data_IF_247409373521
#
_entry.id   IF_247409373521
#
_cell.length_a   1.000
_cell.length_b   1.000
_cell.length_c   1.000
_cell.angle_alpha   90.00
_cell.angle_beta   90.00
_cell.angle_gamma   90.00
#
_symmetry.space_group_name_H-M   'P 1'
#
loop_
_entity.id
_entity.type
_entity.pdbx_description
1 polymer ?
#
# COMPACT_ATOMS: atom_id res chain seq x y z
N UNK A 1 -21.58 -6.45 -2.80
CA UNK A 1 -20.97 -7.75 -2.63
C UNK A 1 -19.47 -7.32 -1.10
N UNK A 2 -19.10 -8.31 -0.86
CA UNK A 2 -18.19 -8.28 0.49
C UNK A 2 -16.82 -7.65 -0.09
N UNK A 3 -16.25 -6.72 0.56
CA UNK A 3 -14.65 -6.47 0.24
C UNK A 3 -14.40 -7.59 0.92
N UNK A 4 -12.84 -8.05 0.13
CA UNK A 4 -12.25 -9.10 0.76
C UNK A 4 -11.41 -8.34 1.42
N UNK A 5 -10.81 -8.61 2.57
CA UNK A 5 -9.47 -8.50 3.56
C UNK A 5 -8.25 -9.62 3.36
N UNK A 6 -7.60 -9.22 3.01
CA UNK A 6 -5.69 -9.59 2.69
C UNK A 6 -5.46 -9.67 4.13
N UNK A 7 -4.84 -10.81 4.76
CA UNK A 7 -3.56 -10.67 5.82
C UNK A 7 -2.41 -11.57 5.21
N UNK A 8 -1.70 -10.86 4.83
CA UNK A 8 -0.30 -11.83 4.48
C UNK A 8 1.00 -11.60 4.69
N UNK A 9 1.90 -12.49 3.89
CA UNK A 9 3.24 -12.41 4.44
C UNK A 9 4.29 -11.03 4.15
N UNK A 10 5.25 -11.02 3.35
CA UNK A 10 5.97 -10.12 2.82
C UNK A 10 5.02 -9.21 1.19
N UNK A 11 5.15 -8.32 1.37
CA UNK A 11 4.66 -7.07 0.27
C UNK A 11 4.49 -8.30 -0.97
N UNK A 12 5.37 -8.98 -1.26
CA UNK A 12 4.93 -9.85 -3.04
C UNK A 12 3.87 -10.45 -3.31
N UNK A 13 2.69 -10.42 -1.87
CA UNK A 13 1.67 -11.43 -1.75
C UNK A 13 0.78 -10.31 -2.98
N UNK A 14 0.97 -9.15 -2.55
CA UNK A 14 0.18 -7.98 -3.26
C UNK A 14 0.07 -8.22 -4.75
N UNK A 15 1.02 -8.82 -5.47
CA UNK A 15 1.04 -9.21 -6.88
C UNK A 15 0.10 -10.42 -7.55
N UNK A 16 -0.45 -10.98 -6.23
CA UNK A 16 -1.50 -11.97 -6.47
C UNK A 16 -3.19 -11.58 -5.80
N UNK A 17 -2.92 -10.28 -4.66
CA UNK A 17 -4.15 -10.07 -4.82
C UNK A 17 -4.92 -8.93 -5.43
N UNK A 18 -3.83 -8.05 -6.21
CA UNK A 18 -3.81 -6.99 -6.77
C UNK A 18 -4.13 -7.71 -8.31
N UNK A 19 -3.34 -8.46 -8.62
CA UNK A 19 -3.71 -9.64 -10.10
C UNK A 19 -5.19 -10.05 -10.11
N UNK A 20 -5.66 -10.41 -8.87
CA UNK A 20 -7.18 -11.00 -8.83
C UNK A 20 -8.04 -10.20 -9.06
N UNK A 21 -8.13 -8.62 -8.05
CA UNK A 21 -8.53 -7.92 -7.78
C UNK A 21 -8.79 -6.71 -9.81
N UNK A 22 -7.90 -6.84 -9.98
CA UNK A 22 -7.58 -6.23 -11.48
C UNK A 22 -8.35 -6.93 -12.59
N UNK A 23 -8.75 -7.99 -12.44
CA UNK A 23 -9.61 -9.14 -13.25
C UNK A 23 -10.91 -8.90 -13.32
N UNK A 24 -11.46 -8.26 -12.24
CA UNK A 24 -12.88 -8.11 -12.28
C UNK A 24 -12.99 -6.21 -12.23
N UNK A 25 -12.32 -5.52 -12.44
CA UNK A 25 -12.24 -4.11 -12.71
C UNK A 25 -11.07 -3.59 -13.45
N UNK A 26 -11.86 -2.65 -14.62
CA UNK A 26 -10.76 -2.20 -15.86
C UNK A 26 -10.27 -0.94 -15.43
N UNK A 27 -10.40 -0.56 -13.90
CA UNK A 27 -10.08 1.10 -13.77
C UNK A 27 -9.49 0.69 -12.62
N UNK A 28 -8.95 0.03 -12.18
CA UNK A 28 -8.40 -0.09 -10.71
C UNK A 28 -7.56 0.88 -10.31
N UNK A 29 -7.57 1.37 -9.50
CA UNK A 29 -6.34 2.57 -8.51
C UNK A 29 -6.33 2.05 -7.05
N UNK A 30 -4.83 1.75 -7.13
CA UNK A 30 -4.28 1.52 -6.39
C UNK A 30 -3.39 2.19 -4.92
N UNK A 31 -3.94 2.76 -3.64
CA UNK A 31 -3.34 3.36 -2.85
C UNK A 31 -2.06 2.41 -1.58
N UNK A 32 -0.94 2.59 -1.89
CA UNK A 32 0.06 2.11 -1.42
C UNK A 32 0.70 2.79 -0.38
N UNK A 33 0.56 2.01 0.77
CA UNK A 33 0.58 2.98 2.23
C UNK A 33 2.02 2.21 2.86
N UNK A 34 3.15 2.73 2.73
CA UNK A 34 4.53 1.95 3.11
C UNK A 34 5.26 3.04 3.33
N UNK A 35 6.77 2.29 3.73
CA UNK A 35 7.56 3.25 3.63
C UNK A 35 8.88 3.06 2.78
N UNK A 36 8.43 2.43 1.86
CA UNK A 36 9.39 1.64 0.46
C UNK A 36 8.33 2.21 -0.53
N UNK A 37 8.80 2.34 -1.69
CA UNK A 37 7.84 2.25 -3.00
C UNK A 37 7.84 1.26 -3.48
N UNK A 38 8.68 0.18 -3.56
CA UNK A 38 8.11 -1.31 -4.08
C UNK A 38 8.37 -1.75 -5.40
N UNK A 39 9.12 -0.48 -6.41
CA UNK A 39 8.91 -0.22 -7.28
C UNK A 39 10.04 -0.33 -8.29
N UNK A 40 11.11 -1.26 -7.58
CA UNK A 40 12.25 -1.62 -8.16
C UNK A 40 11.81 -2.86 -9.16
N UNK A 41 12.91 -3.08 -10.06
CA UNK A 41 13.08 -4.56 -10.94
C UNK A 41 13.95 -5.51 -10.70
N UNK A 42 13.98 -6.48 -11.56
CA UNK A 42 15.27 -7.53 -11.78
C UNK A 42 15.96 -6.86 -12.03
N UNK A 43 16.12 -5.76 -12.94
CA UNK A 43 17.30 -5.04 -13.49
C UNK A 43 17.78 -3.79 -12.64
N UNK A 44 16.86 -3.13 -11.69
CA UNK A 44 17.02 -2.03 -10.74
C UNK A 44 17.20 -2.66 -9.47
N UNK A 45 16.73 -3.75 -8.63
CA UNK A 45 16.99 -4.14 -7.16
C UNK A 45 18.34 -4.13 -6.68
N UNK A 46 18.41 -3.79 -5.83
CA UNK A 46 20.23 -3.93 -5.41
C UNK A 46 20.15 -5.23 -4.20
N UNK A 47 18.73 -5.76 -3.93
CA UNK A 47 19.28 -7.18 -2.77
C UNK A 47 18.43 -7.79 -3.95
N UNK A 48 17.81 -7.97 -4.78
CA UNK A 48 16.81 -8.87 -5.49
C UNK A 48 15.93 -9.60 -4.63
N UNK A 49 15.55 -9.11 -3.51
CA UNK A 49 13.97 -9.50 -2.77
C UNK A 49 12.85 -8.92 -3.53
N UNK A 50 12.12 -9.76 -3.84
CA UNK A 50 10.50 -9.47 -4.69
C UNK A 50 9.86 -9.00 -4.18
N UNK A 51 9.80 -8.84 -2.42
CA UNK A 51 9.11 -7.84 -2.06
C UNK A 51 9.17 -6.37 -2.24
N UNK A 52 10.28 -5.97 -2.52
CA UNK A 52 10.87 -4.40 -3.19
C UNK A 52 10.43 -4.39 -4.89
N UNK A 53 9.24 -5.15 -5.55
CA UNK A 53 9.36 -5.19 -6.77
C UNK A 53 7.66 -5.05 -7.09
N UNK A 54 6.51 -5.56 -6.42
CA UNK A 54 5.51 -5.66 -6.60
C UNK A 54 4.41 -4.27 -7.43
N UNK A 55 4.99 -3.06 -7.32
CA UNK A 55 4.58 -2.08 -7.73
C UNK A 55 4.71 -2.02 -8.84
N UNK A 56 6.18 -2.15 -9.66
CA UNK A 56 6.37 -2.48 -10.86
C UNK A 56 6.01 -3.20 -11.47
N UNK A 57 6.35 -4.53 -11.07
CA UNK A 57 5.79 -5.82 -11.54
C UNK A 57 3.74 -5.70 -12.04
N UNK A 58 2.93 -5.12 -11.00
CA UNK A 58 1.79 -4.50 -11.45
C UNK A 58 1.47 -3.59 -12.57
N UNK A 59 2.46 -2.79 -12.37
CA UNK A 59 2.76 -1.81 -13.68
C UNK A 59 2.97 -2.26 -14.90
N UNK A 60 3.11 -3.31 -15.12
CA UNK A 60 4.00 -4.11 -16.59
C UNK A 60 5.10 -4.13 -16.45
N UNK A 61 6.23 -3.90 -15.71
CA UNK A 61 7.52 -3.35 -15.75
C UNK A 61 8.16 -4.57 -14.72
N UNK A 62 9.66 -4.66 -15.09
CA UNK A 62 10.61 -5.54 -14.95
C UNK A 62 10.46 -7.12 -15.19
N UNK A 63 10.11 -8.26 -14.76
CA UNK A 63 10.28 -9.48 -14.55
C UNK A 63 8.83 -10.02 -14.78
N UNK A 64 8.94 -10.52 -16.40
CA UNK A 64 7.70 -11.40 -17.46
C UNK A 64 6.76 -12.27 -16.62
N UNK A 65 7.98 -13.11 -15.77
CA UNK A 65 7.21 -13.72 -14.02
C UNK A 65 6.31 -13.04 -13.10
N UNK A 66 6.68 -12.24 -13.14
CA UNK A 66 5.90 -11.41 -11.63
C UNK A 66 4.71 -10.55 -12.73
N UNK A 67 4.98 -9.90 -13.54
CA UNK A 67 4.25 -9.08 -14.41
C UNK A 67 2.53 -9.68 -14.71
N UNK A 68 3.33 -11.31 -15.21
CA UNK A 68 2.31 -12.58 -16.06
C UNK A 68 1.44 -12.80 -14.67
N UNK A 69 1.87 -12.86 -13.53
CA UNK A 69 0.73 -13.38 -12.37
C UNK A 69 -0.59 -12.88 -13.08
N UNK A 70 -1.68 -13.99 -13.36
CA UNK A 70 -2.83 -14.01 -13.45
C UNK A 70 -3.24 -12.74 -14.82
N UNK A 71 -2.38 -12.91 -15.75
CA UNK A 71 -2.25 -12.66 -16.95
C UNK A 71 -1.53 -11.61 -17.54
N UNK A 72 -0.91 -11.10 -18.78
CA UNK A 72 0.00 -10.30 -19.26
C UNK A 72 -0.25 -9.11 -19.27
N UNK A 73 -1.21 -8.58 -19.28
CA UNK A 73 -1.48 -7.04 -19.17
C UNK A 73 -1.08 -6.43 -17.78
N UNK A 74 -0.46 -5.06 -17.91
CA UNK A 74 -0.75 -4.41 -16.27
C UNK A 74 -2.03 -4.35 -15.86
N UNK A 75 -1.51 -4.31 -14.21
CA UNK A 75 -2.66 -4.78 -13.47
C UNK A 75 -3.43 -3.12 -13.35
N UNK A 76 -2.02 -2.27 -13.46
CA UNK A 76 -2.80 -0.99 -12.69
C UNK A 76 -2.11 0.19 -13.50
N UNK A 77 -2.12 1.16 -14.28
CA UNK A 77 -2.12 1.94 -14.76
C UNK A 77 -0.85 3.09 -13.53
N UNK A 78 0.21 3.94 -14.30
CA UNK A 78 0.90 4.45 -13.31
C UNK A 78 -0.13 5.29 -12.98
N UNK A 79 -0.72 6.14 -13.76
CA UNK A 79 -1.45 7.42 -13.24
C UNK A 79 -3.04 7.04 -12.19
N UNK A 80 -3.18 5.79 -12.08
CA UNK A 80 -4.20 5.09 -10.99
C UNK A 80 -3.06 5.07 -9.67
N UNK A 81 -2.12 4.83 -9.35
CA UNK A 81 -1.87 4.86 -8.21
C UNK A 81 -0.69 5.78 -7.69
N UNK A 82 -1.08 5.77 -6.04
CA UNK A 82 -0.81 6.99 -5.20
C UNK A 82 0.22 5.63 -4.06
N UNK A 83 1.19 6.29 -4.45
CA UNK A 83 2.33 5.96 -3.17
C UNK A 83 2.25 6.88 -1.76
N UNK A 84 2.07 6.23 -0.38
CA UNK A 84 1.39 7.45 0.53
C UNK A 84 2.58 6.69 2.12
N UNK A 85 3.51 7.83 2.19
CA UNK A 85 4.19 7.33 3.53
C UNK A 85 5.50 7.18 2.90
N UNK A 86 6.15 7.23 2.02
CA UNK A 86 7.44 7.01 1.62
C UNK A 86 8.55 7.85 2.18
N UNK A 87 9.90 6.92 2.73
CA UNK A 87 10.85 7.56 3.67
C UNK A 87 12.04 6.65 3.23
N UNK A 88 12.05 5.54 2.48
CA UNK A 88 13.46 4.76 2.05
C UNK A 88 12.77 4.53 0.43
N UNK A 89 13.88 5.09 -0.15
CA UNK A 89 13.32 4.93 -1.64
C UNK A 89 15.12 4.85 -1.94
N UNK A 90 15.06 3.90 -3.05
CA UNK A 90 16.54 3.48 -3.66
C UNK A 90 16.47 4.48 -4.73
N UNK A 91 17.89 5.16 -5.52
CA UNK A 91 18.15 6.00 -6.01
C UNK A 91 17.50 5.76 -7.62
N UNK A 92 17.11 4.00 -8.05
CA UNK A 92 16.63 3.67 -9.61
C UNK A 92 15.56 3.59 -9.35
N UNK A 93 14.78 3.61 -8.28
CA UNK A 93 13.24 3.81 -7.38
C UNK A 93 13.11 5.07 -8.19
N UNK A 94 13.30 5.93 -7.07
CA UNK A 94 13.35 7.40 -7.71
C UNK A 94 13.35 7.72 -9.39
N UNK A 95 14.15 7.25 -9.99
CA UNK A 95 14.03 7.75 -11.18
C UNK A 95 13.04 7.18 -11.95
N UNK A 96 12.79 5.15 -11.92
CA UNK A 96 11.24 5.14 -12.47
C UNK A 96 10.20 5.70 -11.75
N UNK A 97 10.04 6.33 -10.45
CA UNK A 97 8.79 7.38 -10.53
C UNK A 97 8.63 8.28 -10.66
N UNK A 98 9.73 9.22 -11.02
CA UNK A 98 9.74 10.58 -11.92
C UNK A 98 9.29 10.06 -13.32
N UNK A 99 10.35 8.81 -14.19
CA UNK A 99 10.08 8.63 -15.19
C UNK A 99 8.56 8.06 -15.61
N UNK A 100 7.66 7.30 -14.84
CA UNK A 100 6.18 7.23 -14.92
C UNK A 100 5.52 7.99 -14.33
N UNK A 101 6.00 8.75 -13.62
CA UNK A 101 4.84 10.22 -13.38
C UNK A 101 3.91 9.59 -12.52
N UNK A 102 4.70 8.32 -11.49
CA UNK A 102 3.57 8.18 -10.50
C UNK A 102 3.80 8.90 -9.12
N UNK A 103 2.39 9.15 -8.60
CA UNK A 103 1.82 10.21 -7.68
C UNK A 103 2.46 9.61 -6.58
N UNK A 104 3.17 10.12 -5.82
CA UNK A 104 3.82 10.08 -4.13
C UNK A 104 4.01 10.82 -3.46
N UNK A 105 3.73 10.76 -2.40
CA UNK A 105 3.89 11.56 -0.86
C UNK A 105 4.78 10.86 -0.29
N UNK A 106 5.96 11.63 0.08
CA UNK A 106 7.37 11.12 1.14
C UNK A 106 6.71 11.51 2.73
N UNK A 107 6.91 10.69 3.44
CA UNK A 107 6.51 10.87 4.97
C UNK A 107 6.76 12.20 5.18
N UNK A 108 7.88 12.79 5.49
CA UNK A 108 8.32 14.34 5.55
C UNK A 108 7.62 14.92 4.68
N UNK A 109 6.90 15.16 3.29
CA UNK A 109 6.51 16.33 3.31
C UNK A 109 5.18 16.02 3.83
N UNK A 110 4.35 15.09 4.12
CA UNK A 110 2.96 14.27 4.78
C UNK A 110 3.41 15.73 6.29
N UNK A 111 4.53 15.31 7.06
CA UNK A 111 4.63 15.99 8.13
C UNK A 111 4.26 17.62 8.10
N UNK A 112 5.74 17.80 6.72
CA UNK A 112 5.33 19.77 6.89
C UNK A 112 3.97 19.97 6.51
N UNK A 113 3.28 19.29 5.24
CA UNK A 113 2.14 20.12 4.40
C UNK A 113 0.12 19.61 5.43
N UNK A 114 0.70 18.27 6.62
CA UNK A 114 -0.26 17.99 7.42
C UNK A 114 -0.98 16.80 6.52
N UNK A 115 -1.11 16.14 7.03
CA UNK A 115 -1.82 14.26 6.29
C UNK A 115 -3.28 14.75 5.63
N UNK A 116 -4.13 15.45 6.77
CA UNK A 116 -5.57 16.26 5.88
C UNK A 116 -5.12 16.68 4.06
N UNK A 117 -4.21 17.52 4.02
CA UNK A 117 -4.18 18.10 2.77
C UNK A 117 -3.49 17.19 1.94
N UNK A 118 -2.54 16.34 2.51
CA UNK A 118 -2.05 15.37 1.59
C UNK A 118 -3.25 14.28 0.51
N UNK A 119 -4.05 13.55 2.27
CA UNK A 119 -4.95 12.88 1.58
C UNK A 119 -6.24 13.03 0.91
N UNK A 120 -6.14 14.79 0.65
CA UNK A 120 -7.40 15.05 -0.10
C UNK A 120 -7.20 15.20 -1.47
N UNK A 121 -5.57 15.80 -1.33
CA UNK A 121 -5.13 15.33 -2.95
C UNK A 121 -4.62 14.30 -3.40
N UNK A 122 -4.49 12.84 -2.56
CA UNK A 122 -4.83 11.94 -3.09
C UNK A 122 -5.93 11.30 -3.88
N UNK A 123 -6.97 12.01 -2.93
CA UNK A 123 -8.24 11.83 -2.87
C UNK A 123 -8.69 12.18 -4.22
N UNK A 124 -8.17 13.44 -4.34
CA UNK A 124 -8.83 14.48 -5.44
C UNK A 124 -7.68 13.63 -6.90
N UNK A 125 -6.83 13.16 -7.04
CA UNK A 125 -6.23 12.26 -8.07
C UNK A 125 -6.83 10.70 -8.21
N UNK A 126 -7.39 10.26 -7.47
CA UNK A 126 -7.93 8.93 -7.90
C UNK A 126 -9.09 9.31 -8.13
N UNK A 127 -9.44 10.48 -8.45
CA UNK A 127 -11.20 10.44 -8.44
C UNK A 127 -11.51 9.90 -9.47
N UNK A 128 -11.27 9.58 -10.80
CA UNK A 128 -11.37 9.08 -11.98
C UNK A 128 -11.27 7.63 -11.59
N UNK A 129 -10.88 7.01 -10.68
CA UNK A 129 -11.23 5.91 -11.02
C UNK A 129 -12.30 4.54 -10.43
N UNK A 130 -12.57 3.14 -11.40
CA UNK A 130 -13.53 2.39 -10.87
C UNK A 130 -14.06 2.34 -9.22
N UNK A 131 -12.90 1.56 -9.00
CA UNK A 131 -12.47 0.58 -7.45
C UNK A 131 -11.00 1.19 -7.21
N UNK A 132 -11.04 0.95 -5.67
CA UNK A 132 -9.97 1.41 -5.30
C UNK A 132 -9.13 0.12 -4.26
N UNK A 133 -8.25 -0.55 -5.25
CA UNK A 133 -7.67 -1.06 -3.79
C UNK A 133 -6.44 -0.64 -2.63
N UNK A 134 -6.74 -0.86 -1.37
CA UNK A 134 -5.61 -0.19 -0.52
C UNK A 134 -4.40 -1.29 0.05
N UNK A 135 -3.56 -1.08 -0.08
CA UNK A 135 -2.29 -1.92 0.08
C UNK A 135 -1.45 -1.21 1.31
N UNK A 136 -1.81 -1.91 2.91
CA UNK A 136 -1.37 -0.87 4.03
C UNK A 136 0.07 -2.15 4.25
N UNK A 137 1.43 -1.44 4.47
CA UNK A 137 2.37 -2.67 5.07
C UNK A 137 2.24 -1.78 6.45
N UNK A 138 2.73 -2.80 7.13
CA UNK A 138 3.15 -2.24 8.69
C UNK A 138 4.28 -1.34 8.75
N UNK A 139 5.28 -1.79 8.24
CA UNK A 139 6.53 -1.09 8.19
C UNK A 139 5.71 0.56 7.53
N UNK A 140 5.16 1.33 7.28
CA UNK A 140 4.61 2.19 7.29
C UNK A 140 4.86 2.89 8.38
N UNK A 141 4.68 2.38 9.21
CA UNK A 141 4.52 2.76 10.86
C UNK A 141 5.90 3.30 11.27
N UNK A 142 5.99 3.92 12.48
CA UNK A 142 7.37 4.14 13.04
C UNK A 142 7.26 2.99 14.02
N UNK A 143 8.80 2.54 13.86
CA UNK A 143 9.35 1.32 14.42
C UNK A 143 9.42 1.21 16.26
N UNK A 144 9.58 2.63 16.73
CA UNK A 144 9.19 2.64 17.68
C UNK A 144 7.84 2.01 18.89
N UNK A 145 7.10 2.33 18.13
CA UNK A 145 6.16 1.32 18.40
C UNK A 145 5.67 0.00 17.48
N UNK A 146 6.13 -0.27 16.42
CA UNK A 146 5.80 -1.38 15.49
C UNK A 146 7.24 -1.83 15.10
N UNK A 147 6.84 -2.60 15.70
CA UNK A 147 8.91 -3.70 16.22
C UNK A 147 8.85 -5.01 14.77
N UNK A 148 7.41 -5.43 14.81
CA UNK A 148 7.14 -6.77 13.84
C UNK A 148 7.35 -6.87 12.42
N UNK A 149 8.17 -6.30 12.22
CA UNK A 149 8.10 -5.84 10.81
C UNK A 149 9.70 -6.38 9.80
N UNK A 150 9.47 -6.33 8.68
CA UNK A 150 10.92 -7.06 7.69
C UNK A 150 11.84 -5.98 8.10
N UNK A 151 11.32 -5.12 7.63
CA UNK A 151 12.40 -3.61 7.23
C UNK A 151 12.37 -2.58 7.74
N UNK A 152 12.41 -2.27 9.00
CA UNK A 152 11.59 -1.29 9.51
C UNK A 152 13.02 0.04 9.15
N UNK A 153 12.12 0.83 8.88
CA UNK A 153 12.82 2.90 8.78
C UNK A 153 11.97 3.56 9.49
N UNK A 154 13.24 4.10 10.02
CA UNK A 154 12.70 5.43 10.87
C UNK A 154 11.78 6.36 10.63
N UNK A 155 11.26 6.91 11.96
CA UNK A 155 9.86 7.82 11.58
C UNK A 155 9.02 6.67 11.57
N UNK A 156 7.87 7.50 10.74
CA UNK A 156 6.41 6.97 10.26
C UNK A 156 5.57 7.63 10.98
N UNK A 157 4.21 6.60 10.38
CA UNK A 157 2.80 7.32 10.75
C UNK A 157 2.65 6.47 12.22
N UNK A 158 2.03 7.15 13.39
CA UNK A 158 1.23 6.47 14.37
C UNK A 158 0.26 5.99 13.98
N UNK A 159 -0.57 4.96 15.23
CA UNK A 159 -1.83 4.36 15.35
C UNK A 159 -2.81 5.60 14.97
N UNK A 160 -2.64 6.68 15.85
CA UNK A 160 -3.84 7.48 15.06
C UNK A 160 -4.00 8.18 13.39
N UNK A 161 -2.80 8.58 13.09
CA UNK A 161 -2.50 8.85 11.80
C UNK A 161 -2.87 7.83 10.52
N UNK A 162 -2.76 5.72 11.00
CA UNK A 162 -3.12 4.85 9.96
C UNK A 162 -4.29 4.90 10.45
N UNK A 163 -5.13 4.91 11.53
CA UNK A 163 -7.12 5.56 11.36
C UNK A 163 -7.21 6.37 10.81
N UNK A 164 -6.74 7.31 10.93
CA UNK A 164 -7.54 8.89 10.58
C UNK A 164 -7.53 8.57 8.52
N UNK A 165 -6.15 7.85 8.80
CA UNK A 165 -6.68 7.31 6.77
C UNK A 165 -7.22 6.75 6.32
N UNK A 166 -7.50 5.65 6.95
CA UNK A 166 -8.35 4.78 6.93
C UNK A 166 -9.89 5.19 6.69
N UNK A 167 -9.66 6.09 7.93
CA UNK A 167 -11.72 6.75 8.17
C UNK A 167 -11.69 8.03 7.26
N UNK A 168 -10.57 8.83 6.46
CA UNK A 168 -10.96 9.34 5.34
C UNK A 168 -10.83 8.70 3.48
N UNK A 169 -10.35 7.27 4.03
CA UNK A 169 -10.43 6.69 2.75
C UNK A 169 -11.72 5.91 2.13
N UNK A 170 -11.49 4.93 2.94
CA UNK A 170 -12.64 3.72 3.29
C UNK A 170 -13.41 4.36 2.95
N UNK A 171 -14.49 5.46 3.35
CA UNK A 171 -16.13 5.83 3.15
C UNK A 171 -15.68 6.85 1.54
N UNK A 172 -14.80 7.28 1.17
CA UNK A 172 -14.65 7.98 -0.23
C UNK A 172 -14.76 7.13 -1.25
N UNK A 173 -14.39 5.76 -1.37
CA UNK A 173 -14.26 5.11 -2.51
C UNK A 173 -15.04 3.77 -2.69
N UNK A 174 -15.63 3.13 -3.53
CA UNK A 174 -15.94 1.77 -3.57
C UNK A 174 -14.62 0.77 -3.59
N UNK A 175 -14.07 0.87 -2.28
CA UNK A 175 -12.91 -0.17 -2.14
C UNK A 175 -13.22 -1.97 -2.70
N UNK A 176 -12.38 -2.46 -3.33
CA UNK A 176 -12.45 -3.62 -3.80
C UNK A 176 -11.48 -4.25 -2.75
N UNK A 177 -10.44 -4.22 -2.94
CA UNK A 177 -10.00 -4.72 -1.47
C UNK A 177 -9.14 -4.25 -0.88
N UNK A 178 -8.68 -5.01 0.70
CA UNK A 178 -7.61 -4.49 1.73
C UNK A 178 -6.39 -5.53 1.98
N UNK A 179 -5.52 -4.92 1.81
CA UNK A 179 -4.53 -5.98 2.52
C UNK A 179 -3.84 -5.51 3.27
N UNK A 180 -3.01 -6.17 3.89
CA UNK A 180 -2.43 -5.46 5.71
C UNK A 180 -1.38 -6.80 5.61
N UNK A 181 -0.19 -6.08 5.38
CA UNK A 181 1.18 -7.07 5.56
C UNK A 181 2.40 -6.99 6.32
N UNK A 182 3.30 -7.20 6.39
CA UNK A 182 4.41 -7.18 6.36
C UNK A 182 4.64 -7.23 8.06
N UNK A 183 3.70 -8.14 8.47
CA UNK A 183 3.46 -8.54 9.79
C UNK A 183 4.94 -9.95 10.00
N UNK A 184 5.37 -9.36 10.46
CA UNK A 184 6.89 -10.60 11.17
C UNK A 184 6.33 -10.91 12.77
N UNK A 185 5.78 -11.58 12.90
CA UNK A 185 5.74 -12.29 14.77
C UNK A 185 7.28 -12.85 15.20
N UNK A 186 8.17 -12.86 14.32
CA UNK A 186 9.31 -13.74 15.34
C UNK A 186 9.98 -12.24 15.36
N UNK A 187 9.89 -11.09 14.55
CA UNK A 187 10.44 -9.29 15.65
C UNK A 187 9.14 -8.98 16.39
N UNK A 188 8.07 -8.92 16.68
CA UNK A 188 7.24 -8.33 17.26
C UNK A 188 7.25 -8.87 18.59
N UNK A 189 8.39 -8.79 19.36
CA UNK A 189 8.71 -9.03 20.83
C UNK A 189 7.99 -8.53 21.96
N UNK A 190 7.47 -7.66 21.88
CA UNK A 190 6.48 -6.78 22.82
C UNK A 190 4.68 -7.56 22.76
N UNK A 191 4.53 -7.97 21.29
CA UNK A 191 3.24 -8.17 20.47
C UNK A 191 2.48 -7.34 20.30
N UNK A 192 2.94 -6.10 20.46
CA UNK A 192 2.16 -4.44 19.92
C UNK A 192 2.47 -4.15 18.75
N UNK A 193 2.74 -4.70 17.19
CA UNK A 193 2.72 -4.70 16.26
C UNK A 193 1.13 -5.60 15.88
N UNK A 194 1.52 -7.08 16.33
CA UNK A 194 0.22 -8.24 16.37
C UNK A 194 -1.51 -7.48 17.07
N UNK A 195 -0.88 -6.73 18.02
CA UNK A 195 -2.13 -5.74 19.32
C UNK A 195 -2.57 -4.84 17.70
N UNK A 196 -1.55 -4.48 17.32
CA UNK A 196 -2.67 -2.89 16.35
C UNK A 196 -2.77 -3.77 15.00
N UNK A 197 -2.58 -4.84 14.50
CA UNK A 197 -3.20 -5.33 13.48
C UNK A 197 -4.42 -5.77 13.81
N UNK A 198 -4.53 -6.78 15.06
CA UNK A 198 -5.48 -7.06 15.41
C UNK A 198 -6.99 -5.78 15.23
N UNK A 199 -6.41 -4.73 16.24
CA UNK A 199 -7.43 -3.61 16.28
C UNK A 199 -7.98 -3.07 15.35
N UNK A 200 -7.21 -2.88 14.13
CA UNK A 200 -7.39 -2.17 12.98
C UNK A 200 -8.41 -3.14 12.10
N UNK A 201 -7.82 -4.52 11.94
CA UNK A 201 -8.61 -5.55 11.24
C UNK A 201 -9.82 -5.51 11.59
N UNK A 202 -10.20 -5.33 12.92
CA UNK A 202 -11.40 -5.37 13.72
C UNK A 202 -12.20 -4.40 13.59
N UNK A 203 -11.59 -2.87 12.94
CA UNK A 203 -12.36 -1.89 13.14
C UNK A 203 -12.57 -1.96 11.57
N UNK A 204 -12.41 -2.52 10.62
CA UNK A 204 -12.13 -2.56 9.06
C UNK A 204 -13.28 -3.51 9.32
N UNK A 205 -13.54 -4.50 9.88
CA UNK A 205 -14.84 -5.54 9.83
C UNK A 205 -16.14 -5.49 11.02
N UNK A 206 -15.88 -4.59 11.63
CA UNK A 206 -16.98 -3.89 12.20
C UNK A 206 -17.68 -2.98 11.46
N UNK A 207 -17.19 -2.09 10.23
CA UNK A 207 -17.85 -1.48 9.26
C UNK A 207 -17.47 0.44 9.93
N UNK A 208 -16.47 0.46 10.97
CA UNK A 208 -16.49 1.63 11.66
C UNK A 208 -15.65 2.77 11.03
N UNK A 209 -15.52 2.37 9.92
CA UNK A 209 -14.92 3.12 8.98
C UNK A 209 -15.99 3.54 7.73
N UNK A 210 -17.06 3.17 7.76
CA UNK A 210 -18.35 3.19 6.66
C UNK A 210 -19.59 4.27 7.07
N UNK A 211 -19.66 5.04 6.78
CA UNK A 211 -21.06 5.61 7.14
C UNK A 211 -22.11 5.35 6.67
N UNK A 212 -22.11 3.91 5.91
CA UNK A 212 -22.95 3.62 5.38
C UNK A 212 -23.18 1.68 4.84
N UNK A 213 -22.67 1.25 6.22
CA UNK A 213 -22.71 -0.16 6.31
C UNK A 213 -22.57 -1.18 5.38
N UNK A 214 -21.29 -0.76 4.56
CA UNK A 214 -20.89 -1.58 3.11
C UNK A 214 -19.90 -2.27 3.57
N UNK A 215 -19.92 -3.44 4.33
CA UNK A 215 -18.83 -4.55 4.10
C UNK A 215 -20.07 -5.72 3.84
#
# INVERSE_FOLDING_TARGET
GNTPLFIGGDHSAAIGSISGDAATENRLGLLWIDAHSDINTDASTITGNIHGMPVSALMGFGSEKLCSVYGEEPKVLPENVVLFGLRDVDPLEAEIIERLNVKCYYFSEIMQRGLDACLDEAKAYLSGIGRLHVSFDLDSMDPAYIKGVGVPVSDGFLEQDVLHIFERILPAYDVSMIDIVEFNPKRDTDGETGAFAERLIRRILSGAFLTNGRI
#
